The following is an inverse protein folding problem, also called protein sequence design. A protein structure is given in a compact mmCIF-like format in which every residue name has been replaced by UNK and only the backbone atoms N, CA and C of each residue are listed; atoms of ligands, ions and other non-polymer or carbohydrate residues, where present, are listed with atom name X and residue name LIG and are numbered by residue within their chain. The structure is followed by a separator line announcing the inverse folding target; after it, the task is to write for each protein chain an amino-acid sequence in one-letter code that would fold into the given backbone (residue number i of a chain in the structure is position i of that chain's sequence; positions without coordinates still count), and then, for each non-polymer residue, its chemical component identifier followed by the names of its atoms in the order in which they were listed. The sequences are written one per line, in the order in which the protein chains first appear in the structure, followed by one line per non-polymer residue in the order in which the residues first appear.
data_IF_279423174788
#
_entry.id   IF_279423174788
#
_cell.length_a   1.000
_cell.length_b   1.000
_cell.length_c   1.000
_cell.angle_alpha   90.00
_cell.angle_beta   90.00
_cell.angle_gamma   90.00
#
_symmetry.space_group_name_H-M   'P 1'
#
loop_
_entity.id
_entity.type
_entity.pdbx_description
1 polymer ?
#
# COMPACT_ATOMS: atom_id res chain seq x y z
N UNK A 1 -10.69 -70.91 2.08
CA UNK A 1 -9.73 -69.83 1.08
C UNK A 1 -10.20 -70.57 -0.30
N UNK A 2 -10.85 -69.53 -1.29
CA UNK A 2 -11.10 -69.95 -3.00
C UNK A 2 -10.15 -69.00 -3.74
N UNK A 3 -9.31 -69.56 -4.63
CA UNK A 3 -8.28 -68.49 -5.47
C UNK A 3 -8.71 -67.75 -6.85
N UNK A 4 -8.65 -66.83 -6.83
CA UNK A 4 -9.06 -65.74 -7.68
C UNK A 4 -8.01 -66.24 -9.07
N UNK A 5 -8.92 -65.90 -10.20
CA UNK A 5 -8.25 -66.39 -11.61
C UNK A 5 -7.75 -65.23 -11.76
N UNK A 6 -6.78 -64.72 -12.71
CA UNK A 6 -6.60 -63.57 -13.20
C UNK A 6 -7.07 -64.22 -14.50
N UNK A 7 -7.42 -62.90 -15.43
CA UNK A 7 -7.57 -63.07 -16.79
C UNK A 7 -6.74 -62.07 -17.58
N UNK A 8 -5.82 -62.31 -18.61
CA UNK A 8 -5.12 -61.91 -19.16
C UNK A 8 -5.80 -61.37 -20.02
N UNK A 9 -5.39 -60.20 -20.47
CA UNK A 9 -6.18 -59.06 -21.30
C UNK A 9 -5.01 -58.74 -22.53
N UNK A 10 -4.90 -59.25 -23.75
CA UNK A 10 -3.73 -58.89 -24.57
C UNK A 10 -4.23 -57.60 -25.45
N UNK A 11 -3.25 -56.49 -25.46
CA UNK A 11 -3.44 -55.44 -26.05
C UNK A 11 -2.89 -55.52 -27.46
N UNK A 12 -3.77 -55.12 -28.64
CA UNK A 12 -4.23 -54.86 -29.56
C UNK A 12 -3.67 -52.94 -29.52
N UNK A 13 -2.69 -53.35 -30.44
CA UNK A 13 -1.98 -51.69 -30.66
C UNK A 13 -2.34 -51.38 -32.05
N UNK A 14 -3.15 -50.53 -32.13
CA UNK A 14 -3.27 -49.71 -33.31
C UNK A 14 -2.08 -49.10 -34.21
N UNK A 15 -2.06 -49.12 -35.33
CA UNK A 15 -1.52 -48.54 -36.07
C UNK A 15 -1.59 -46.95 -36.35
N UNK A 16 -1.25 -46.28 -35.37
CA UNK A 16 -1.08 -44.61 -34.97
C UNK A 16 0.63 -44.17 -35.59
N UNK A 17 1.43 -44.24 -36.50
CA UNK A 17 2.78 -43.58 -36.47
C UNK A 17 2.82 -42.82 -37.90
N UNK A 18 2.06 -42.64 -38.48
CA UNK A 18 2.71 -41.47 -39.88
C UNK A 18 1.94 -39.98 -39.12
N UNK A 19 0.92 -40.17 -39.08
CA UNK A 19 -0.09 -38.65 -38.17
C UNK A 19 0.50 -37.92 -37.18
N UNK A 20 0.69 -38.87 -36.44
CA UNK A 20 0.98 -38.28 -35.15
C UNK A 20 2.71 -37.70 -35.07
N UNK A 21 3.86 -38.10 -36.43
CA UNK A 21 5.05 -37.02 -36.31
C UNK A 21 4.81 -36.44 -36.84
N UNK A 22 4.05 -35.76 -37.52
CA UNK A 22 3.61 -34.56 -38.42
C UNK A 22 3.11 -33.28 -37.51
N UNK A 23 2.25 -33.73 -36.32
CA UNK A 23 1.69 -32.77 -35.38
C UNK A 23 2.30 -32.83 -34.48
N UNK A 24 3.56 -33.41 -33.90
CA UNK A 24 4.62 -33.44 -32.84
C UNK A 24 5.41 -32.18 -33.22
N UNK A 25 5.70 -32.48 -34.80
CA UNK A 25 6.46 -31.48 -35.61
C UNK A 25 6.16 -30.07 -35.92
N UNK A 26 4.78 -30.13 -36.25
CA UNK A 26 3.72 -28.51 -35.98
C UNK A 26 3.76 -27.78 -34.68
N UNK A 27 3.59 -29.25 -33.76
CA UNK A 27 3.62 -28.34 -32.37
C UNK A 27 5.21 -27.94 -31.71
N UNK A 28 6.47 -28.30 -32.14
CA UNK A 28 7.71 -27.74 -31.94
C UNK A 28 8.02 -26.47 -32.38
N UNK A 29 7.24 -26.33 -34.06
CA UNK A 29 7.54 -24.64 -34.54
C UNK A 29 6.49 -23.78 -34.07
N UNK A 30 5.85 -24.13 -33.13
CA UNK A 30 4.84 -23.19 -32.68
C UNK A 30 5.22 -22.65 -31.49
N UNK A 31 6.38 -23.31 -30.26
CA UNK A 31 7.31 -23.42 -29.36
C UNK A 31 8.24 -22.81 -29.58
N UNK A 32 8.99 -22.60 -30.82
CA UNK A 32 9.78 -22.39 -30.98
C UNK A 32 9.81 -20.53 -31.73
N UNK A 33 8.59 -19.86 -31.22
CA UNK A 33 8.16 -18.75 -31.91
C UNK A 33 7.90 -17.58 -30.57
N UNK A 34 8.05 -18.08 -29.28
CA UNK A 34 8.22 -17.64 -27.76
C UNK A 34 10.02 -17.24 -27.99
N UNK A 35 10.70 -17.20 -28.77
CA UNK A 35 11.75 -16.52 -28.20
C UNK A 35 11.74 -15.69 -27.61
N UNK A 36 12.96 -15.99 -26.50
CA UNK A 36 13.33 -15.20 -25.18
C UNK A 36 13.38 -13.97 -25.53
N UNK A 37 12.82 -12.96 -26.56
CA UNK A 37 13.43 -11.74 -27.28
C UNK A 37 13.44 -11.24 -25.98
N UNK A 38 14.78 -10.57 -25.75
CA UNK A 38 15.01 -10.18 -24.21
C UNK A 38 13.73 -9.09 -23.59
N UNK A 39 13.23 -9.40 -22.80
CA UNK A 39 13.51 -8.16 -21.27
C UNK A 39 14.47 -7.58 -21.73
N UNK A 40 15.20 -6.78 -22.55
CA UNK A 40 15.83 -5.67 -22.02
C UNK A 40 14.86 -4.92 -21.26
N UNK A 41 14.86 -4.99 -19.98
CA UNK A 41 13.50 -4.22 -19.25
C UNK A 41 13.78 -2.93 -20.31
N UNK A 42 13.01 -2.46 -20.52
CA UNK A 42 12.30 -0.65 -20.99
C UNK A 42 13.20 -0.06 -19.86
N UNK A 43 14.08 0.84 -20.14
CA UNK A 43 14.71 1.24 -19.34
C UNK A 43 13.79 3.01 -19.15
N UNK A 44 12.93 2.60 -18.74
CA UNK A 44 11.97 3.55 -18.39
C UNK A 44 12.26 4.83 -17.83
N UNK A 45 12.72 5.53 -18.92
CA UNK A 45 13.31 6.94 -18.40
C UNK A 45 12.67 7.62 -16.89
N UNK A 46 13.34 7.35 -15.83
CA UNK A 46 13.07 8.00 -14.78
C UNK A 46 13.19 9.44 -14.62
N UNK A 47 13.41 10.14 -15.34
CA UNK A 47 14.53 11.50 -15.84
C UNK A 47 15.47 11.61 -14.78
N UNK A 48 15.63 12.71 -13.85
CA UNK A 48 16.59 13.71 -12.92
C UNK A 48 16.43 12.55 -11.83
N UNK A 49 17.06 12.17 -11.23
CA UNK A 49 17.25 11.86 -9.09
C UNK A 49 17.01 12.70 -8.55
N UNK A 50 16.18 13.13 -7.68
CA UNK A 50 15.40 13.81 -7.03
C UNK A 50 16.35 13.45 -5.87
N UNK A 51 17.10 14.28 -4.78
CA UNK A 51 17.33 14.21 -3.37
C UNK A 51 16.39 13.76 -2.51
N UNK A 52 16.70 12.75 -1.70
CA UNK A 52 15.53 12.32 -0.55
C UNK A 52 14.50 13.55 0.09
N UNK A 53 15.61 14.30 0.73
CA UNK A 53 15.28 15.72 1.32
C UNK A 53 13.80 16.48 0.63
N UNK A 54 14.14 16.59 -0.61
CA UNK A 54 12.99 17.17 -1.52
C UNK A 54 11.64 16.52 -1.47
N UNK A 55 11.77 15.05 -1.05
CA UNK A 55 10.33 14.18 -1.23
C UNK A 55 9.93 14.73 0.46
N UNK A 56 10.66 14.57 1.34
CA UNK A 56 9.88 14.91 2.89
C UNK A 56 9.56 16.24 2.83
N UNK A 57 10.40 17.48 2.19
CA UNK A 57 10.26 18.62 2.21
C UNK A 57 8.74 18.89 1.60
N UNK A 58 8.37 18.09 0.49
CA UNK A 58 7.07 18.24 -0.14
C UNK A 58 5.83 17.53 0.45
N UNK A 59 5.96 16.39 1.16
CA UNK A 59 5.27 15.52 2.21
C UNK A 59 5.22 16.67 3.41
N UNK A 60 5.99 17.12 3.87
CA UNK A 60 5.96 17.89 5.06
C UNK A 60 5.57 18.88 4.76
N UNK A 61 5.39 19.95 3.93
CA UNK A 61 5.02 21.04 3.42
C UNK A 61 3.74 20.82 3.07
N UNK A 62 3.11 19.59 2.37
CA UNK A 62 1.26 19.39 2.55
C UNK A 62 0.64 19.13 3.45
N UNK A 63 1.96 18.30 4.30
CA UNK A 63 0.81 17.91 5.64
C UNK A 63 1.06 18.86 6.94
N UNK A 64 1.66 20.28 6.65
CA UNK A 64 1.65 21.09 7.59
C UNK A 64 2.28 21.06 8.96
N UNK A 65 1.57 21.33 10.07
CA UNK A 65 2.56 21.47 11.37
C UNK A 65 2.47 19.89 11.65
N UNK A 66 3.12 19.10 11.59
CA UNK A 66 2.96 17.99 12.56
C UNK A 66 3.39 17.55 14.03
N UNK A 67 2.71 18.51 14.32
CA UNK A 67 2.76 18.68 15.95
C UNK A 67 1.44 17.67 16.82
N UNK A 68 2.29 15.95 17.33
CA UNK A 68 1.05 15.39 17.67
C UNK A 68 1.34 15.83 18.74
N UNK A 69 1.00 16.84 19.40
CA UNK A 69 0.29 17.07 20.95
C UNK A 69 -1.26 18.36 20.44
N UNK A 70 -1.58 18.17 18.72
CA UNK A 70 -2.73 18.30 18.27
C UNK A 70 -3.46 16.84 18.23
N UNK A 71 -3.03 16.08 18.63
CA UNK A 71 -4.07 14.58 18.43
C UNK A 71 -5.21 14.91 19.71
N UNK A 72 -6.23 14.85 19.45
CA UNK A 72 -7.65 14.90 20.76
C UNK A 72 -7.88 13.09 21.21
N UNK A 73 -8.20 13.43 22.60
CA UNK A 73 -8.91 12.17 22.63
C UNK A 73 -10.39 12.56 21.67
N UNK A 74 -11.29 11.12 21.83
CA UNK A 74 -11.88 10.83 20.79
C UNK A 74 -11.66 11.11 19.42
N UNK A 75 -10.44 11.37 18.60
CA UNK A 75 -10.31 11.44 17.41
C UNK A 75 -10.30 10.40 16.90
N UNK A 76 -11.06 10.45 16.13
CA UNK A 76 -10.84 9.06 14.99
C UNK A 76 -10.78 9.35 13.48
N UNK A 77 -10.71 8.17 12.43
CA UNK A 77 -10.72 7.95 11.20
C UNK A 77 -10.90 6.51 10.89
N UNK A 78 -12.00 6.10 9.74
CA UNK A 78 -11.90 5.01 8.75
C UNK A 78 -11.20 5.49 7.52
N UNK A 79 -10.03 4.35 7.31
CA UNK A 79 -9.59 4.44 6.29
C UNK A 79 -9.91 2.88 5.32
N UNK A 80 -10.28 3.10 4.27
CA UNK A 80 -10.41 1.90 3.39
C UNK A 80 -8.91 1.47 2.21
N UNK A 81 -8.38 -0.05 2.31
CA UNK A 81 -7.13 -0.20 1.82
C UNK A 81 -7.83 -1.10 0.75
N UNK A 82 -7.48 -0.60 -0.37
CA UNK A 82 -7.98 -2.01 -1.44
C UNK A 82 -6.50 -1.59 -2.27
N UNK A 83 -6.36 -3.22 -2.30
CA UNK A 83 -5.33 -3.57 -3.26
C UNK A 83 -5.48 -4.80 -4.86
N UNK A 84 -5.06 -4.07 -5.40
CA UNK A 84 -5.51 -5.48 -6.90
C UNK A 84 -4.49 -5.67 -7.55
N UNK A 85 -4.57 -6.83 -8.38
CA UNK A 85 -3.74 -7.18 -9.48
C UNK A 85 -4.77 -5.86 -10.77
N UNK A 86 -3.17 -4.99 -11.76
CA UNK A 86 -3.93 -4.17 -13.05
C UNK A 86 -4.26 -5.20 -13.86
N UNK A 87 -4.05 -6.58 -14.13
CA UNK A 87 -4.15 -7.29 -15.14
C UNK A 87 -5.45 -8.56 -15.20
N UNK A 88 -6.12 -8.01 -13.58
CA UNK A 88 -7.18 -9.48 -13.00
C UNK A 88 -8.32 -8.90 -12.18
N UNK A 89 -8.89 -9.71 -11.87
CA UNK A 89 -10.41 -8.84 -10.89
C UNK A 89 -9.70 -9.50 -9.40
N UNK A 90 -8.59 -9.73 -9.57
CA UNK A 90 -8.22 -10.15 -7.73
C UNK A 90 -8.04 -8.71 -7.43
N UNK A 91 -8.96 -8.97 -6.14
CA UNK A 91 -9.50 -7.72 -5.26
C UNK A 91 -9.25 -7.70 -3.79
N UNK A 92 -8.11 -7.17 -3.53
CA UNK A 92 -8.37 -7.70 -1.32
C UNK A 92 -8.67 -6.09 -0.88
N UNK A 93 -9.86 -6.08 0.01
CA UNK A 93 -10.00 -4.79 0.54
C UNK A 93 -10.34 -5.23 2.05
N UNK A 94 -9.95 -3.69 3.11
CA UNK A 94 -9.68 -4.13 4.44
C UNK A 94 -10.06 -2.89 4.67
N UNK A 95 -10.94 -2.58 6.14
CA UNK A 95 -11.59 -1.15 6.66
C UNK A 95 -11.11 -1.50 7.71
N UNK A 96 -9.84 0.10 8.07
CA UNK A 96 -9.46 -0.25 9.20
C UNK A 96 -9.95 1.30 9.71
N UNK A 97 -10.80 1.46 10.92
CA UNK A 97 -11.17 1.99 12.37
C UNK A 97 -10.07 2.62 13.19
N UNK A 98 -9.44 3.70 13.35
CA UNK A 98 -8.52 4.57 14.26
C UNK A 98 -9.42 4.95 14.86
N UNK A 99 -9.20 4.95 16.65
CA UNK A 99 -9.77 5.83 17.86
C UNK A 99 -8.57 5.80 18.61
N UNK A 100 -8.26 7.41 19.12
CA UNK A 100 -7.78 7.80 19.94
C UNK A 100 -8.89 7.90 21.80
N UNK A 101 -8.45 6.75 22.33
CA UNK A 101 -9.27 6.18 23.71
C UNK A 101 -8.47 7.45 24.52
N UNK A 102 -7.09 7.57 24.73
CA UNK A 102 -7.20 8.30 25.96
C UNK A 102 -5.76 9.02 25.75
N UNK A 103 -5.23 9.89 26.12
CA UNK A 103 -3.99 11.05 25.66
C UNK A 103 -3.46 11.23 27.44
N UNK A 104 -2.22 11.04 27.67
CA UNK A 104 -1.65 11.30 29.02
C UNK A 104 -0.37 12.06 28.41
N UNK A 105 -0.19 12.72 29.87
CA UNK A 105 1.14 13.32 29.87
C UNK A 105 2.03 12.77 31.12
N UNK A 106 3.04 12.61 30.74
CA UNK A 106 4.23 11.89 31.85
C UNK A 106 5.69 12.18 31.50
N UNK A 107 6.18 13.06 32.09
CA UNK A 107 7.83 12.96 31.99
C UNK A 107 8.10 13.43 30.95
N UNK A 108 7.47 14.96 30.38
CA UNK A 108 7.70 14.90 29.29
C UNK A 108 7.61 14.11 27.88
N UNK A 109 6.69 13.34 28.12
CA UNK A 109 6.03 12.06 27.04
C UNK A 109 4.94 12.90 27.02
N UNK A 110 4.01 12.74 25.24
CA UNK A 110 2.54 12.74 24.94
C UNK A 110 2.56 11.02 25.15
N UNK A 111 1.62 10.38 25.64
CA UNK A 111 1.03 8.98 25.82
C UNK A 111 0.05 8.98 24.97
N UNK A 112 -0.10 8.61 23.72
CA UNK A 112 -1.90 8.00 23.08
C UNK A 112 -2.22 6.77 23.09
N UNK A 113 -2.92 6.23 23.80
CA UNK A 113 -3.57 5.16 23.47
C UNK A 113 -4.59 5.03 22.57
N UNK A 114 -4.06 4.05 21.16
CA UNK A 114 -5.08 3.97 20.24
C UNK A 114 -5.79 2.26 20.51
N UNK A 115 -6.90 2.63 19.65
CA UNK A 115 -8.52 0.94 19.68
C UNK A 115 -8.11 1.35 17.96
N UNK A 116 -7.82 0.10 17.56
CA UNK A 116 -7.53 -0.09 16.00
C UNK A 116 -8.62 -1.29 15.79
N UNK A 117 -9.53 -1.24 14.61
CA UNK A 117 -10.23 -2.03 14.26
C UNK A 117 -10.10 -2.63 13.00
N UNK A 118 -9.13 -3.65 12.41
CA UNK A 118 -9.48 -3.80 11.31
C UNK A 118 -10.53 -5.16 10.41
N UNK A 119 -10.86 -4.80 9.43
CA UNK A 119 -12.67 -6.01 9.12
C UNK A 119 -11.29 -5.87 7.48
N UNK A 120 -11.20 -7.51 7.56
CA UNK A 120 -10.82 -7.90 5.82
C UNK A 120 -12.19 -8.44 5.28
N UNK A 121 -12.27 -8.29 4.12
CA UNK A 121 -13.02 -8.82 3.34
C UNK A 121 -12.76 -9.81 2.75
N UNK A 122 -13.38 -10.83 2.36
CA UNK A 122 -12.82 -11.88 1.14
C UNK A 122 -13.57 -12.12 0.63
N UNK A 123 -13.29 -12.83 -1.12
CA UNK A 123 -14.12 -12.74 -2.15
C UNK A 123 -15.09 -13.56 -2.54
N UNK A 124 -15.27 -13.95 -1.12
CA UNK A 124 -16.62 -15.37 -0.81
C UNK A 124 -17.56 -14.30 0.22
N UNK A 125 -16.92 -13.13 0.28
CA UNK A 125 -18.40 -11.74 1.01
C UNK A 125 -17.88 -12.34 2.41
N UNK A 126 -17.18 -13.15 3.05
CA UNK A 126 -16.86 -13.28 4.62
C UNK A 126 -16.23 -12.21 4.69
N UNK A 127 -16.05 -12.29 5.99
CA UNK A 127 -14.80 -11.24 6.64
C UNK A 127 -14.45 -11.37 7.91
N UNK A 128 -12.60 -11.01 8.09
CA UNK A 128 -12.55 -11.40 9.74
C UNK A 128 -12.53 -10.31 10.21
N UNK A 129 -12.51 -9.87 11.47
CA UNK A 129 -12.26 -8.70 12.14
C UNK A 129 -10.83 -8.72 13.82
N UNK A 130 -10.07 -8.02 13.01
CA UNK A 130 -8.69 -7.79 14.09
C UNK A 130 -9.28 -6.56 15.56
N UNK A 131 -8.67 -7.05 16.26
CA UNK A 131 -9.02 -5.49 17.23
C UNK A 131 -7.16 -5.66 17.98
N UNK A 132 -6.37 -4.34 17.66
CA UNK A 132 -5.66 -4.47 18.29
C UNK A 132 -6.04 -2.77 19.32
N UNK A 133 -5.01 -2.46 20.07
CA UNK A 133 -4.04 -1.64 21.31
C UNK A 133 -2.75 -1.05 21.17
N UNK A 134 -3.04 -0.35 20.27
CA UNK A 134 -1.59 0.49 20.10
C UNK A 134 -1.44 1.67 21.38
N UNK A 135 0.34 1.97 21.41
CA UNK A 135 0.41 2.80 22.47
C UNK A 135 1.47 3.84 21.65
N UNK A 136 1.09 5.21 20.96
CA UNK A 136 2.21 6.12 20.39
C UNK A 136 2.60 6.60 22.02
N UNK A 137 3.54 7.13 22.05
CA UNK A 137 4.79 7.90 23.01
C UNK A 137 5.36 8.84 21.68
N UNK A 138 5.29 10.13 22.59
CA UNK A 138 5.56 11.22 21.69
C UNK A 138 6.54 12.04 22.91
N UNK A 139 7.98 12.22 22.45
CA UNK A 139 9.01 12.65 23.18
C UNK A 139 8.89 14.30 23.28
N UNK A 140 8.29 15.14 23.84
CA UNK A 140 8.23 16.49 23.73
C UNK A 140 9.81 16.83 23.88
N UNK A 141 10.65 16.14 23.95
CA UNK A 141 12.29 16.47 23.34
C UNK A 141 12.42 15.70 22.29
N UNK A 142 12.83 15.85 21.22
CA UNK A 142 12.80 14.71 19.97
C UNK A 142 14.10 14.23 19.90
N UNK A 143 15.18 14.79 20.35
CA UNK A 143 16.57 14.59 20.28
C UNK A 143 16.59 12.96 20.60
N UNK A 144 16.12 11.81 20.86
CA UNK A 144 15.88 10.56 21.28
C UNK A 144 14.73 9.73 20.56
N UNK A 145 13.97 10.37 19.96
CA UNK A 145 12.87 9.27 19.57
C UNK A 145 12.92 8.50 18.51
N UNK A 146 13.28 7.05 19.07
CA UNK A 146 14.56 5.97 18.42
C UNK A 146 12.80 5.16 18.23
N UNK A 147 11.80 5.19 17.46
CA UNK A 147 10.87 4.37 16.68
C UNK A 147 11.57 3.85 15.56
N UNK A 148 11.77 2.78 15.75
CA UNK A 148 12.34 1.69 14.18
C UNK A 148 11.09 1.03 14.22
N UNK A 149 10.14 1.13 12.90
CA UNK A 149 9.75 0.54 11.86
C UNK A 149 10.16 0.37 10.77
N UNK A 150 9.66 -1.12 10.34
CA UNK A 150 10.63 -1.88 9.10
C UNK A 150 10.63 -0.58 7.76
N UNK A 151 10.76 -0.34 6.74
CA UNK A 151 11.19 0.26 5.68
C UNK A 151 9.21 0.42 4.92
N UNK A 152 8.92 1.19 4.61
CA UNK A 152 7.44 0.86 4.18
C UNK A 152 7.32 1.84 2.80
N UNK A 153 8.07 1.49 1.43
CA UNK A 153 8.03 2.30 0.61
C UNK A 153 6.38 3.37 0.60
N UNK A 154 6.65 4.64 -0.18
CA UNK A 154 6.30 5.71 -0.03
C UNK A 154 5.21 5.41 1.38
N UNK A 155 5.50 5.64 2.05
CA UNK A 155 5.53 6.10 3.70
C UNK A 155 5.56 7.51 3.87
N UNK A 156 4.38 8.24 4.07
CA UNK A 156 4.35 10.06 4.83
C UNK A 156 4.32 9.98 6.39
N UNK A 157 4.66 8.88 6.74
CA UNK A 157 4.41 8.86 8.24
C UNK A 157 5.93 9.77 9.12
N UNK A 158 5.50 10.93 9.60
CA UNK A 158 6.89 11.45 9.94
C UNK A 158 7.22 11.12 11.25
N UNK A 159 6.41 10.38 11.72
CA UNK A 159 7.07 9.93 13.36
C UNK A 159 7.75 8.26 13.78
N UNK A 160 7.44 8.08 12.30
CA UNK A 160 8.72 6.70 11.82
C UNK A 160 9.54 7.10 10.82
N UNK A 161 10.89 6.87 11.73
CA UNK A 161 12.33 7.24 11.45
C UNK A 161 12.63 6.14 11.51
N UNK A 162 12.35 5.41 9.75
CA UNK A 162 12.30 3.96 9.17
C UNK A 162 14.18 4.19 8.93
N UNK A 163 14.29 2.74 9.88
CA UNK A 163 15.95 2.19 8.93
C UNK A 163 15.88 0.90 8.31
N UNK A 164 16.20 1.75 7.30
CA UNK A 164 16.38 0.88 6.33
C UNK A 164 17.28 -0.59 6.54
N UNK A 165 16.89 -1.51 5.97
CA UNK A 165 17.87 -2.40 6.37
C UNK A 165 19.33 -2.59 5.94
N UNK A 166 20.66 -2.91 6.27
CA UNK A 166 21.96 -2.70 5.98
C UNK A 166 21.90 -2.44 4.55
N UNK A 167 22.31 -1.94 3.96
CA UNK A 167 22.94 -1.91 1.92
C UNK A 167 21.90 -1.72 1.10
N UNK A 168 20.82 -1.73 1.98
CA UNK A 168 19.48 -0.83 0.92
C UNK A 168 19.80 0.50 0.31
N UNK A 169 19.70 0.90 -0.59
CA UNK A 169 19.34 2.38 -1.06
C UNK A 169 18.02 2.73 -1.53
N UNK A 170 17.71 4.11 -1.32
CA UNK A 170 16.58 5.00 -2.12
C UNK A 170 16.56 6.18 -2.87
N UNK A 171 15.87 5.62 -4.09
CA UNK A 171 16.42 6.58 -4.79
C UNK A 171 15.48 7.28 -5.30
N UNK A 172 15.06 8.41 -5.45
CA UNK A 172 13.82 9.20 -5.97
C UNK A 172 13.42 10.20 -6.84
N UNK A 173 12.77 10.41 -7.45
CA UNK A 173 12.26 10.61 -8.85
C UNK A 173 10.97 10.99 -9.96
N UNK A 174 10.83 12.06 -10.52
CA UNK A 174 9.55 12.37 -10.94
C UNK A 174 8.92 12.83 -10.08
N UNK A 175 9.02 13.64 -8.92
CA UNK A 175 8.38 14.49 -8.06
C UNK A 175 7.71 15.65 -8.15
N UNK A 176 6.05 15.76 -8.23
CA UNK A 176 5.37 16.53 -8.96
C UNK A 176 4.83 16.97 -7.36
N UNK A 177 3.88 18.17 -7.54
CA UNK A 177 2.64 18.70 -6.42
C UNK A 177 2.10 19.84 -6.97
N UNK A 178 0.98 19.58 -6.73
CA UNK A 178 -0.28 20.00 -7.12
C UNK A 178 -1.08 20.53 -6.33
N UNK A 179 -1.76 21.29 -6.48
CA UNK A 179 -2.72 21.91 -5.44
C UNK A 179 -4.20 22.04 -5.90
N UNK A 180 -5.42 21.39 -5.06
CA UNK A 180 -6.59 21.54 -5.58
C UNK A 180 -7.95 21.98 -4.32
N UNK A 181 -9.08 22.67 -4.79
CA UNK A 181 -10.09 22.36 -3.55
C UNK A 181 -11.08 21.49 -4.22
N UNK A 182 -11.67 20.38 -3.50
CA UNK A 182 -12.86 19.24 -3.66
C UNK A 182 -13.04 19.37 -2.72
N UNK A 183 -14.66 18.47 -2.26
CA UNK A 183 -15.12 18.18 -1.16
C UNK A 183 -14.51 17.18 -0.30
N UNK A 184 -14.62 17.33 1.17
CA UNK A 184 -13.88 15.79 1.96
C UNK A 184 -14.06 14.55 1.45
N UNK A 185 -13.86 13.90 2.24
CA UNK A 185 -14.00 12.23 2.07
C UNK A 185 -16.16 12.33 2.16
N UNK A 186 -16.51 11.38 1.08
CA UNK A 186 -17.94 11.09 0.73
C UNK A 186 -18.64 11.16 2.22
N UNK A 187 -18.10 10.30 3.54
CA UNK A 187 -18.96 10.37 4.93
C UNK A 187 -18.65 11.64 5.74
N UNK A 188 -17.47 12.33 5.16
CA UNK A 188 -17.32 13.31 5.82
C UNK A 188 -18.17 15.03 5.12
N UNK A 189 -18.26 14.62 4.09
CA UNK A 189 -19.19 15.52 3.31
C UNK A 189 -20.42 15.42 3.77
N UNK A 190 -21.17 14.06 3.52
CA UNK A 190 -22.65 13.76 4.10
C UNK A 190 -22.90 13.96 5.58
N UNK A 191 -21.59 14.49 6.72
CA UNK A 191 -22.05 14.54 8.04
C UNK A 191 -22.78 15.75 8.03
N UNK A 192 -23.83 16.41 9.18
CA UNK A 192 -24.42 16.95 9.12
C UNK A 192 -23.93 18.80 9.53
N UNK A 193 -22.33 18.32 9.90
CA UNK A 193 -21.75 19.28 10.05
C UNK A 193 -19.99 19.29 9.06
N UNK A 194 -20.35 18.28 8.28
CA UNK A 194 -19.13 18.45 7.61
C UNK A 194 -18.09 18.19 7.91
N UNK A 195 -17.84 17.30 8.84
CA UNK A 195 -16.65 17.11 10.00
C UNK A 195 -16.31 18.55 10.78
N UNK A 196 -16.74 19.48 11.15
CA UNK A 196 -16.81 20.67 11.20
C UNK A 196 -15.92 21.83 10.05
N UNK A 197 -15.90 21.15 9.13
CA UNK A 197 -15.51 22.05 8.01
C UNK A 197 -16.66 23.45 7.66
N UNK A 198 -16.21 24.79 7.66
CA UNK A 198 -16.95 25.45 6.58
C UNK A 198 -15.97 26.57 5.40
N UNK A 199 -16.18 26.12 4.82
CA UNK A 199 -17.27 25.64 3.76
C UNK A 199 -16.42 24.21 3.66
N UNK A 200 -17.96 23.33 3.16
CA UNK A 200 -17.64 21.74 3.19
C UNK A 200 -16.87 21.71 2.28
N UNK A 201 -15.62 22.01 2.38
CA UNK A 201 -14.81 21.86 0.93
C UNK A 201 -13.26 21.94 1.81
N UNK A 202 -12.21 21.01 1.04
CA UNK A 202 -10.54 20.90 1.75
C UNK A 202 -9.57 21.54 0.47
N UNK A 203 -8.61 22.26 0.87
CA UNK A 203 -7.81 22.02 0.34
C UNK A 203 -6.88 20.93 0.21
N UNK A 204 -6.56 20.49 -0.88
CA UNK A 204 -5.60 19.23 -1.19
C UNK A 204 -4.21 19.50 -1.48
N UNK A 205 -2.78 18.78 -1.24
CA UNK A 205 -1.92 18.59 -1.82
C UNK A 205 -1.85 17.28 -2.57
N UNK A 206 -1.41 17.31 -3.62
CA UNK A 206 -1.45 15.87 -4.26
C UNK A 206 0.13 15.65 -4.36
N UNK A 207 0.50 14.72 -4.23
CA UNK A 207 2.07 14.21 -4.35
C UNK A 207 2.18 13.20 -5.02
N UNK A 208 2.91 13.25 -6.23
CA UNK A 208 3.15 11.59 -6.91
C UNK A 208 5.04 12.21 -7.02
N UNK A 209 5.64 10.96 -6.99
CA UNK A 209 6.90 10.47 -6.70
C UNK A 209 6.86 9.27 -7.69
N UNK A 210 8.17 8.65 -8.24
CA UNK A 210 8.68 7.26 -7.87
C UNK A 210 9.78 7.06 -7.32
N UNK A 211 9.81 6.30 -6.85
CA UNK A 211 10.89 5.47 -5.59
C UNK A 211 11.49 4.56 -6.07
N UNK A 212 12.67 4.23 -6.12
CA UNK A 212 13.31 2.91 -6.32
C UNK A 212 14.13 2.51 -5.33
N UNK A 213 13.95 1.03 -4.57
CA UNK A 213 14.69 0.44 -3.51
C UNK A 213 15.55 -0.64 -4.22
N UNK A 214 16.58 -0.21 -3.84
CA UNK A 214 17.98 -1.21 -4.28
C UNK A 214 17.77 -2.13 -2.87
N UNK A 215 18.00 -3.23 -2.75
CA UNK A 215 18.34 -4.22 -1.93
C UNK A 215 19.26 -5.71 -2.52
N UNK A 216 19.88 -6.18 -1.66
CA UNK A 216 20.37 -7.43 -1.82
C UNK A 216 20.75 -7.55 -3.51
N UNK A 217 20.86 -6.56 -4.48
CA UNK A 217 21.26 -6.42 -5.72
C UNK A 217 19.64 -6.93 -6.79
N UNK A 218 18.54 -6.53 -5.46
CA UNK A 218 16.98 -6.48 -6.55
C UNK A 218 17.07 -5.27 -6.68
N UNK A 219 15.93 -4.84 -7.65
CA UNK A 219 15.70 -3.18 -7.73
C UNK A 219 14.17 -3.31 -7.63
N UNK A 220 13.40 -2.60 -6.74
CA UNK A 220 12.18 -2.55 -7.16
C UNK A 220 11.65 -1.26 -7.18
N UNK A 221 10.49 -1.10 -8.21
CA UNK A 221 10.37 0.56 -8.58
C UNK A 221 8.72 0.85 -7.94
N UNK A 222 8.37 2.14 -7.31
CA UNK A 222 7.37 2.21 -6.58
C UNK A 222 6.90 3.30 -7.22
N UNK A 223 5.33 3.53 -7.52
CA UNK A 223 4.73 5.00 -8.28
C UNK A 223 4.01 5.06 -7.06
N UNK A 224 4.47 6.22 -6.10
CA UNK A 224 3.28 6.76 -5.13
C UNK A 224 3.07 7.69 -5.28
N UNK A 225 1.58 7.90 -4.74
CA UNK A 225 0.92 9.20 -4.74
C UNK A 225 -0.04 9.22 -3.43
N UNK A 226 0.24 10.46 -3.22
CA UNK A 226 -0.68 10.77 -2.44
C UNK A 226 -1.47 12.53 -2.43
N UNK A 227 -2.83 12.10 -1.47
CA UNK A 227 -3.52 13.19 -1.56
C UNK A 227 -3.62 13.84 0.24
N UNK A 228 -2.56 14.94 0.52
CA UNK A 228 -2.87 15.33 1.50
C UNK A 228 -3.52 16.75 2.07
N UNK A 229 -4.20 17.00 2.83
CA UNK A 229 -4.75 17.86 3.73
C UNK A 229 -4.23 18.34 5.18
N UNK A 230 -3.67 19.95 5.06
CA UNK A 230 -3.64 20.14 6.52
C UNK A 230 -4.90 20.58 7.86
N UNK A 231 -5.53 20.11 6.25
CA UNK A 231 -7.29 20.83 7.45
C UNK A 231 -7.87 19.48 7.62
N UNK A 232 -7.70 18.48 7.71
CA UNK A 232 -8.18 17.39 8.23
C UNK A 232 -7.36 16.61 9.93
N UNK A 233 -7.77 16.22 10.60
CA UNK A 233 -7.23 15.96 11.68
C UNK A 233 -5.85 14.79 11.78
N UNK A 234 -4.79 15.41 13.14
CA UNK A 234 -4.12 14.74 12.94
C UNK A 234 -3.41 13.51 12.33
N UNK A 235 -4.09 12.17 12.55
CA UNK A 235 -4.43 11.11 12.20
C UNK A 235 -5.26 10.91 11.20
N UNK A 236 -5.60 11.83 9.83
CA UNK A 236 -6.21 11.75 8.90
C UNK A 236 -5.76 12.71 7.89
N UNK A 237 -4.56 13.42 8.45
CA UNK A 237 -3.82 14.22 7.34
C UNK A 237 -3.56 13.73 5.58
N UNK A 238 -3.44 12.77 5.67
CA UNK A 238 -3.45 11.41 4.89
C UNK A 238 -4.03 10.96 4.41
N UNK A 239 -5.24 12.01 3.40
CA UNK A 239 -6.21 11.32 2.98
C UNK A 239 -6.14 9.71 1.94
N UNK A 240 -5.61 10.08 0.93
CA UNK A 240 -5.24 8.55 0.93
C UNK A 240 -3.82 8.78 0.10
N UNK A 241 -2.94 7.19 0.17
CA UNK A 241 -2.22 6.98 -0.67
C UNK A 241 -1.80 5.88 -1.23
N UNK A 242 -1.95 6.16 -2.56
CA UNK A 242 -1.74 4.68 -4.02
C UNK A 242 -0.64 4.66 -4.08
N UNK A 243 0.14 3.01 -4.08
CA UNK A 243 1.36 2.73 -4.43
C UNK A 243 1.18 1.77 -5.26
N UNK A 244 2.23 2.03 -6.56
CA UNK A 244 2.08 0.73 -7.80
C UNK A 244 2.84 0.44 -7.70
N UNK A 245 3.30 -0.94 -8.25
CA UNK A 245 4.24 -2.03 -7.65
C UNK A 245 4.62 -3.28 -8.99
N UNK A 246 5.43 -3.86 -9.26
CA UNK A 246 5.50 -5.09 -9.77
C UNK A 246 5.12 -6.14 -8.48
N UNK A 247 4.57 -7.27 -8.45
CA UNK A 247 4.59 -8.51 -8.02
C UNK A 247 5.10 -9.81 -8.60
N UNK A 248 5.92 -9.88 -7.76
CA UNK A 248 6.39 -11.42 -8.66
C UNK A 248 5.74 -12.73 -8.03
N UNK A 249 4.99 -13.64 -9.24
CA UNK A 249 3.86 -14.55 -8.66
C UNK A 249 5.18 -16.24 -8.88
N UNK A 250 4.33 -16.91 -8.36
CA UNK A 250 4.93 -18.08 -7.98
C UNK A 250 6.25 -19.06 -9.35
N UNK A 251 5.60 -18.50 -10.58
CA UNK A 251 6.06 -18.73 -12.19
C UNK A 251 7.21 -17.77 -12.35
N UNK A 252 7.88 -16.85 -11.05
CA UNK A 252 8.75 -16.03 -11.63
C UNK A 252 8.11 -14.56 -12.59
N UNK A 253 6.84 -14.65 -13.40
CA UNK A 253 6.07 -13.19 -14.06
C UNK A 253 6.35 -12.81 -13.09
N UNK A 254 6.39 -11.08 -13.37
CA UNK A 254 5.88 -9.75 -12.51
C UNK A 254 4.67 -9.31 -13.03
N UNK A 255 3.75 -8.70 -12.09
CA UNK A 255 2.15 -8.69 -12.77
C UNK A 255 2.01 -6.89 -12.20
N UNK A 256 1.63 -6.06 -12.41
CA UNK A 256 1.86 -4.45 -11.98
C UNK A 256 0.59 -5.22 -10.97
N UNK A 257 0.81 -4.24 -9.89
CA UNK A 257 -0.63 -4.49 -8.61
C UNK A 257 -0.51 -3.11 -8.56
N UNK A 258 -1.31 -2.50 -7.84
CA UNK A 258 -2.39 -1.40 -6.75
C UNK A 258 -2.58 -1.64 -5.71
N UNK A 259 -1.98 -0.82 -4.59
CA UNK A 259 -2.63 -0.53 -3.52
C UNK A 259 -3.09 0.81 -3.06
N UNK A 260 -4.43 0.91 -2.59
CA UNK A 260 -4.87 2.45 -2.39
C UNK A 260 -5.33 1.77 -0.69
N UNK A 261 -4.67 3.32 -0.08
CA UNK A 261 -5.60 3.54 1.79
C UNK A 261 -6.24 4.60 1.31
N UNK A 262 -7.44 4.97 1.50
CA UNK A 262 -8.04 6.27 1.41
C UNK A 262 -8.90 6.30 2.77
N UNK A 263 -8.88 7.81 3.37
CA UNK A 263 -9.32 8.22 4.55
C UNK A 263 -11.06 8.07 3.51
N UNK A 264 -12.32 7.59 4.37
CA UNK A 264 -13.82 7.47 4.21
C UNK A 264 -14.22 8.37 5.20
N UNK A 265 -13.71 8.35 6.50
CA UNK A 265 -14.02 8.88 7.29
C UNK A 265 -13.47 9.67 8.11
N UNK A 266 -13.33 10.75 9.00
CA UNK A 266 -12.85 11.13 10.34
C UNK A 266 -13.97 12.00 11.14
N UNK A 267 -13.66 12.11 12.02
CA UNK A 267 -13.59 13.47 12.98
C UNK A 267 -13.09 13.96 13.88
N UNK A 268 -12.78 15.21 14.17
CA UNK A 268 -11.94 15.72 14.88
C UNK A 268 -12.85 15.61 16.59
N UNK A 269 -11.60 15.26 17.82
CA UNK A 269 -11.95 15.01 19.07
C UNK A 269 -12.13 16.56 19.70
N UNK A 270 -13.00 16.21 21.09
CA UNK A 270 -13.45 17.09 21.44
C UNK A 270 -11.84 17.88 22.18
N UNK A 271 -11.76 19.43 21.89
CA UNK A 271 -10.67 20.23 22.55
C UNK A 271 -10.40 19.93 24.05
N UNK A 272 -9.69 19.40 24.62
CA UNK A 272 -9.14 19.13 26.31
C UNK A 272 -9.30 20.38 27.23
#
# INVERSE_FOLDING_TARGET
MKPIFQKSVEPSLPLFSSAFRFLIALFFLMLAGCAEDGLEELKEDLGPQVPYETRDSALSKATGEQNPTLIRVDDWHVSETSARLLLGDFRTFSLLELLVVSKEWMNNQTIINLSLRETKYESDGSNTEDHYSNRLVIDDNPTNSDFSVGYQPCSVNPLKRVRLPEGAQVQVFKIESSTQVAPPPILVAKSPTCGGLNPCSMNYVNVKFDELLSFKGETQRFNCRFKISNQAPYLAKVLQNCVKYLVTIEDGRQIPAEKCTSVVNFRIGKAD
#
